data_IF_842499323138
#
_entry.id   IF_842499323138
#
_cell.length_a   1.000
_cell.length_b   1.000
_cell.length_c   1.000
_cell.angle_alpha   90.00
_cell.angle_beta   90.00
_cell.angle_gamma   90.00
#
_symmetry.space_group_name_H-M   'P 1'
#
loop_
_entity.id
_entity.type
_entity.pdbx_description
1 polymer ?
#
# COMPACT_ATOMS: atom_id res chain seq x y z
N UNK A 1 -13.18 13.91 7.11
CA UNK A 1 -12.14 14.81 6.63
C UNK A 1 -11.84 13.76 6.15
N UNK A 2 -10.83 14.22 4.85
CA UNK A 2 -9.81 12.97 4.45
C UNK A 2 -8.14 13.32 4.87
N UNK A 3 -7.15 12.86 5.37
CA UNK A 3 -6.05 13.20 5.90
C UNK A 3 -5.41 12.61 4.26
N UNK A 4 -3.80 12.58 4.48
CA UNK A 4 -2.99 12.44 3.50
C UNK A 4 -2.33 11.30 4.36
N UNK A 5 -1.58 10.64 3.85
CA UNK A 5 -0.56 9.08 4.09
C UNK A 5 -0.13 8.68 3.13
N UNK A 6 1.29 8.78 4.04
CA UNK A 6 2.65 7.95 2.77
C UNK A 6 2.40 6.77 3.61
N UNK A 7 2.09 5.36 2.18
CA UNK A 7 2.53 4.06 2.55
C UNK A 7 3.90 3.74 2.13
N UNK A 8 5.01 3.10 2.71
CA UNK A 8 6.06 2.41 2.15
C UNK A 8 5.56 1.10 2.64
N UNK A 9 5.88 -0.15 1.27
CA UNK A 9 6.24 -1.12 1.91
C UNK A 9 7.57 -1.86 1.49
N UNK A 10 8.34 -3.03 2.18
CA UNK A 10 9.29 -3.24 1.88
C UNK A 10 9.63 -4.72 2.27
N UNK A 11 10.17 -5.72 1.37
CA UNK A 11 9.65 -6.69 1.40
C UNK A 11 12.02 -7.19 1.09
N UNK A 12 12.52 -8.03 1.26
CA UNK A 12 13.59 -8.71 0.85
C UNK A 12 13.76 -9.32 -0.33
N UNK A 13 14.87 -9.47 -1.10
CA UNK A 13 14.95 -10.65 -2.39
C UNK A 13 14.66 -11.81 -2.10
N UNK A 14 15.02 -12.51 -1.18
CA UNK A 14 14.14 -13.61 -0.32
C UNK A 14 13.29 -13.70 -0.39
N UNK A 15 12.35 -12.94 -0.21
CA UNK A 15 10.66 -12.63 0.04
C UNK A 15 10.35 -11.92 -1.28
N UNK A 16 10.67 -11.75 -2.23
CA UNK A 16 10.74 -10.80 -3.36
C UNK A 16 9.15 -12.10 -4.07
N UNK A 17 8.29 -11.42 -4.46
CA UNK A 17 6.82 -12.00 -5.39
C UNK A 17 6.56 -11.36 -6.97
N UNK A 18 7.65 -11.01 -7.00
CA UNK A 18 7.44 -10.54 -8.31
C UNK A 18 7.32 -11.62 -9.27
N UNK A 19 7.69 -13.01 -8.97
CA UNK A 19 7.58 -13.71 -10.10
C UNK A 19 5.83 -14.58 -9.53
N UNK A 20 5.46 -14.70 -8.67
CA UNK A 20 4.57 -15.22 -8.21
C UNK A 20 3.11 -14.38 -8.41
N UNK A 21 1.72 -14.44 -9.53
CA UNK A 21 0.96 -14.00 -9.86
C UNK A 21 -0.06 -14.16 -8.74
N UNK A 22 0.27 -15.40 -7.67
CA UNK A 22 -1.04 -14.85 -7.02
C UNK A 22 -1.05 -14.12 -5.99
N UNK A 23 0.48 -13.59 -5.54
CA UNK A 23 0.87 -12.31 -4.23
C UNK A 23 1.02 -11.31 -5.24
N UNK A 24 1.23 -10.91 -6.14
CA UNK A 24 0.62 -9.42 -7.03
C UNK A 24 -0.40 -9.43 -6.87
N UNK A 25 -1.20 -10.07 -7.29
CA UNK A 25 -2.67 -10.67 -7.25
C UNK A 25 -3.50 -9.26 -5.61
N UNK A 26 -2.91 -9.60 -4.77
CA UNK A 26 -3.33 -9.66 -3.30
C UNK A 26 -2.97 -7.66 -3.64
N UNK A 27 -2.25 -6.80 -3.97
CA UNK A 27 -1.88 -5.53 -4.55
C UNK A 27 -3.06 -5.41 -5.72
N UNK A 28 -3.26 -5.63 -6.13
CA UNK A 28 -4.51 -5.20 -7.40
C UNK A 28 -5.90 -5.32 -6.72
N UNK A 29 -6.22 -6.69 -5.93
CA UNK A 29 -7.41 -6.63 -5.13
C UNK A 29 -7.67 -5.51 -4.03
N UNK A 30 -5.93 -5.10 -3.27
CA UNK A 30 -6.23 -4.27 -2.38
C UNK A 30 -6.52 -2.48 -3.41
N UNK A 31 -5.28 -2.58 -4.10
CA UNK A 31 -6.27 -1.17 -5.22
C UNK A 31 -7.70 -1.14 -5.86
N UNK A 32 -7.99 -2.14 -6.05
CA UNK A 32 -9.33 -1.95 -6.26
C UNK A 32 -10.17 -1.84 -5.11
N UNK A 33 -10.05 -2.42 -4.08
CA UNK A 33 -10.86 -2.39 -2.70
C UNK A 33 -10.89 -1.13 -2.42
N UNK A 34 -9.86 -0.18 -2.37
CA UNK A 34 -9.58 0.90 -2.00
C UNK A 34 -10.87 2.04 -2.01
N UNK A 35 -11.07 2.20 -3.61
CA UNK A 35 -12.38 3.20 -3.37
C UNK A 35 -13.86 2.41 -2.34
N UNK A 36 -14.36 1.60 -2.20
CA UNK A 36 -15.02 0.89 -1.17
C UNK A 36 -15.01 0.90 0.39
N UNK A 37 -13.46 1.27 0.11
CA UNK A 37 -13.09 1.51 1.76
C UNK A 37 -13.11 3.29 1.97
N UNK A 38 -13.45 4.23 0.98
CA UNK A 38 -13.13 5.06 1.17
C UNK A 38 -11.85 5.57 0.88
N UNK A 39 -10.70 4.89 0.19
CA UNK A 39 -9.36 5.57 0.07
C UNK A 39 -9.26 5.58 -1.42
N UNK A 40 -8.60 6.77 -1.40
CA UNK A 40 -7.92 7.28 -2.78
C UNK A 40 -6.45 7.33 -2.86
N UNK A 41 -6.45 6.42 -4.27
CA UNK A 41 -4.79 6.30 -4.38
C UNK A 41 -4.24 7.20 -5.23
N UNK A 42 -3.46 8.29 -4.29
CA UNK A 42 -3.55 9.12 -5.28
C UNK A 42 -1.76 9.03 -6.17
N UNK A 43 -1.05 8.18 -5.47
CA UNK A 43 0.19 7.97 -6.00
C UNK A 43 0.65 6.50 -5.51
N UNK A 44 0.93 5.42 -6.65
CA UNK A 44 1.46 4.12 -6.17
C UNK A 44 2.99 3.90 -7.09
N UNK A 45 3.79 3.81 -6.46
CA UNK A 45 5.54 3.73 -7.06
C UNK A 45 6.00 2.96 -6.90
N UNK A 46 7.06 2.55 -7.41
CA UNK A 46 7.42 1.12 -6.74
C UNK A 46 9.44 1.28 -7.01
N UNK A 47 10.23 1.07 -6.36
CA UNK A 47 11.55 0.79 -6.57
C UNK A 47 11.84 -0.46 -6.50
N UNK A 48 11.85 -1.17 -8.08
CA UNK A 48 12.05 -2.78 -8.38
C UNK A 48 13.09 -3.07 -7.43
N UNK A 49 14.77 -2.12 -7.92
CA UNK A 49 16.24 -2.64 -7.40
C UNK A 49 16.25 -2.83 -5.92
N UNK A 50 15.17 -2.11 -5.00
CA UNK A 50 15.14 -2.13 -3.65
C UNK A 50 14.28 -2.62 -2.88
N UNK A 51 13.45 -3.31 -3.55
CA UNK A 51 11.80 -3.89 -3.55
C UNK A 51 11.17 -3.37 -2.65
N UNK A 52 10.65 -1.77 -2.91
CA UNK A 52 10.04 -1.00 -1.79
C UNK A 52 9.04 -0.29 -2.88
N UNK A 53 7.78 -0.07 -2.17
CA UNK A 53 6.67 0.21 -2.93
C UNK A 53 6.27 1.73 -2.13
N UNK A 54 6.07 2.74 -2.98
CA UNK A 54 5.56 3.96 -2.31
C UNK A 54 4.65 4.64 -2.76
N UNK A 55 3.66 4.79 -1.73
CA UNK A 55 2.26 5.02 -1.65
C UNK A 55 1.74 6.44 -1.39
N UNK A 56 0.87 7.83 -1.73
CA UNK A 56 0.46 8.20 -1.43
C UNK A 56 -0.84 8.36 -2.16
N UNK A 57 -1.67 8.65 -0.08
CA UNK A 57 -2.97 7.72 -0.42
C UNK A 57 -3.96 9.04 0.54
N UNK A 58 -4.97 9.31 0.32
CA UNK A 58 -6.66 9.82 1.16
C UNK A 58 -7.22 9.01 1.73
N UNK A 59 -7.10 9.01 3.11
CA UNK A 59 -8.20 8.26 3.64
C UNK A 59 -8.57 8.77 4.69
N UNK A 60 -9.88 8.27 5.77
CA UNK A 60 -10.07 8.97 6.49
C UNK A 60 -10.04 9.10 7.83
N UNK A 61 -9.29 7.43 7.89
CA UNK A 61 -8.61 6.92 8.96
C UNK A 61 -7.63 6.37 8.54
N UNK A 62 -7.17 5.67 9.75
CA UNK A 62 -6.14 4.49 9.43
C UNK A 62 -6.59 2.98 9.45
N UNK A 63 -8.26 3.03 10.09
CA UNK A 63 -8.74 1.34 9.70
C UNK A 63 -9.16 1.72 8.13
N UNK A 64 -9.17 2.42 7.34
CA UNK A 64 -9.80 2.49 6.17
C UNK A 64 -8.76 2.01 5.54
N UNK A 65 -7.47 2.17 5.65
CA UNK A 65 -6.51 1.95 5.42
C UNK A 65 -5.88 0.39 5.54
N UNK A 66 -6.22 0.14 6.82
CA UNK A 66 -5.85 -1.61 7.32
C UNK A 66 -6.91 -2.39 6.16
N UNK A 67 -8.00 -2.28 6.49
CA UNK A 67 -9.02 -2.82 5.59
C UNK A 67 -8.88 -2.82 4.30
N UNK A 68 -8.01 -1.56 3.14
CA UNK A 68 -7.85 -2.00 2.28
C UNK A 68 -6.46 -2.95 1.67
N UNK A 69 -5.43 -2.20 2.45
CA UNK A 69 -4.24 -2.83 2.06
C UNK A 69 -3.44 -3.74 3.47
N UNK A 70 -4.38 -4.33 4.30
CA UNK A 70 -3.60 -4.96 5.82
C UNK A 70 -3.76 -6.53 5.12
N UNK A 71 -4.13 -7.32 3.98
CA UNK A 71 -3.89 -8.30 3.23
C UNK A 71 -2.79 -8.77 2.99
N UNK A 72 -1.90 -7.27 2.37
CA UNK A 72 -0.87 -7.22 1.99
C UNK A 72 0.38 -7.12 2.82
N UNK A 73 0.12 -7.27 4.50
CA UNK A 73 1.27 -7.39 5.74
C UNK A 73 1.98 -8.99 5.62
N UNK A 74 0.79 -10.01 4.46
CA UNK A 74 2.04 -11.20 4.30
C UNK A 74 3.02 -11.15 3.49
N UNK A 75 2.84 -9.78 2.41
CA UNK A 75 3.41 -9.99 1.53
C UNK A 75 5.66 -9.46 2.03
N UNK A 76 5.19 -8.35 3.38
CA UNK A 76 6.24 -7.86 3.81
C UNK A 76 5.46 -6.78 4.54
N UNK A 77 6.59 -5.63 5.02
CA UNK A 77 6.38 -4.76 6.26
C UNK A 77 5.57 -3.45 5.56
N UNK A 78 4.77 -2.77 5.65
CA UNK A 78 3.64 -1.83 5.69
C UNK A 78 4.30 -0.94 6.68
N UNK A 79 4.50 0.73 6.29
CA UNK A 79 4.62 2.02 7.18
C UNK A 79 3.80 2.63 7.16
N UNK A 80 2.73 2.92 7.46
CA UNK A 80 1.46 3.58 7.10
C UNK A 80 1.97 5.45 8.37
N UNK A 81 1.92 6.49 7.35
CA UNK A 81 2.68 7.33 8.32
C UNK A 81 1.32 8.84 7.73
N UNK A 82 0.94 9.69 8.68
CA UNK A 82 -0.10 10.59 8.52
C UNK A 82 1.00 11.77 8.15
N UNK A 83 0.56 12.30 6.75
CA UNK A 83 1.62 13.35 6.37
C UNK A 83 0.96 14.73 5.84
N UNK A 84 1.36 15.77 6.02
CA UNK A 84 0.28 16.75 5.40
C UNK A 84 1.28 17.53 4.10
N UNK A 85 0.56 18.48 3.44
CA UNK A 85 1.23 19.76 2.31
C UNK A 85 1.86 20.20 3.68
N UNK A 86 2.89 21.11 2.92
CA UNK A 86 4.18 22.09 3.60
C UNK A 86 3.12 23.38 3.35
#
# INVERSE_FOLDING_TARGET
>A
MLMIWHMEHRHTGATCFSADESKRALWDQAVESAKENGVTVLHFLLNASAHRFFFVIEAPDYDSIEDTFGRCKTLGELEITPVRKW
#
